data_IF_691066560770
#
_entry.id   IF_691066560770
#
_cell.length_a   1.000
_cell.length_b   1.000
_cell.length_c   1.000
_cell.angle_alpha   90.00
_cell.angle_beta   90.00
_cell.angle_gamma   90.00
#
_symmetry.space_group_name_H-M   'P 1'
#
loop_
_entity.id
_entity.type
_entity.pdbx_description
1 polymer ?
#
# COMPACT_ATOMS: atom_id res chain seq x y z
N UNK A 1 4.54 3.94 18.46
CA UNK A 1 3.24 3.41 19.06
C UNK A 1 3.05 2.07 20.16
N UNK A 2 2.65 2.72 21.23
CA UNK A 2 2.67 2.46 22.27
C UNK A 2 1.33 1.51 22.66
N UNK A 3 1.18 0.14 22.62
CA UNK A 3 -0.51 -0.14 23.31
C UNK A 3 0.12 -1.02 23.90
N UNK A 4 -1.09 -1.88 24.93
CA UNK A 4 -1.11 -2.34 25.99
C UNK A 4 -2.01 -3.71 24.88
N UNK A 5 -1.68 -4.87 26.07
CA UNK A 5 -2.74 -6.28 25.76
C UNK A 5 -3.87 -6.08 25.15
N UNK A 6 -4.17 -4.99 25.95
CA UNK A 6 -5.66 -5.01 26.24
C UNK A 6 -6.24 -4.52 24.70
N UNK A 7 -5.77 -3.44 24.69
CA UNK A 7 -5.89 -2.53 23.44
C UNK A 7 -5.92 -3.18 21.96
N UNK A 8 -4.85 -4.27 21.86
CA UNK A 8 -4.78 -5.05 20.72
C UNK A 8 -5.57 -6.09 20.83
N UNK A 9 -6.03 -6.84 22.11
CA UNK A 9 -7.40 -7.60 22.03
C UNK A 9 -8.55 -7.19 21.19
N UNK A 10 -8.47 -5.47 21.97
CA UNK A 10 -9.82 -5.16 21.15
C UNK A 10 -10.01 -5.10 19.42
N UNK A 11 -8.36 -3.96 19.18
CA UNK A 11 -8.36 -4.07 17.87
C UNK A 11 -8.50 -5.66 16.86
N UNK A 12 -7.72 -6.28 17.64
CA UNK A 12 -7.38 -8.17 16.58
C UNK A 12 -9.13 -8.58 17.00
N UNK A 13 -9.87 -8.35 17.81
CA UNK A 13 -11.59 -8.86 17.89
C UNK A 13 -11.17 -10.17 18.95
N UNK A 14 -9.96 -9.78 19.66
CA UNK A 14 -9.40 -10.90 20.11
C UNK A 14 -9.79 -10.93 21.90
N UNK A 15 -9.33 -11.65 22.43
CA UNK A 15 -9.29 -11.82 24.24
C UNK A 15 -7.77 -12.15 24.64
N UNK A 16 -7.55 -11.51 26.00
CA UNK A 16 -6.36 -11.42 26.80
C UNK A 16 -6.40 -12.86 27.86
N UNK A 17 -5.01 -13.85 27.29
CA UNK A 17 -4.72 -14.68 28.30
C UNK A 17 -3.09 -14.21 28.83
N UNK A 18 -3.17 -13.53 30.12
CA UNK A 18 -1.92 -13.15 30.93
C UNK A 18 -2.25 -11.79 31.54
N UNK A 19 -1.48 -11.17 31.50
CA UNK A 19 -1.00 -9.48 31.97
C UNK A 19 -2.28 -8.49 30.90
N UNK A 20 -2.88 -7.89 31.07
CA UNK A 20 -3.64 -7.22 30.07
C UNK A 20 -3.37 -5.72 29.74
N UNK A 21 -2.46 -5.21 31.19
CA UNK A 21 -1.68 -3.91 30.86
C UNK A 21 -0.36 -4.08 30.24
N UNK A 22 0.17 -5.78 29.66
CA UNK A 22 1.85 -5.62 29.14
C UNK A 22 1.58 -4.54 27.15
N UNK A 23 2.90 -4.00 27.73
CA UNK A 23 2.95 -3.08 26.89
C UNK A 23 3.78 -3.31 25.44
N UNK A 24 3.57 -2.97 24.35
CA UNK A 24 4.55 -3.15 23.13
C UNK A 24 4.14 -1.72 22.39
N UNK A 25 5.56 -2.22 21.53
CA UNK A 25 6.05 -0.87 21.04
C UNK A 25 6.63 -1.02 19.52
N UNK A 26 6.69 -2.39 19.47
CA UNK A 26 7.09 -2.69 18.01
C UNK A 26 6.42 -4.39 17.25
N UNK A 27 6.93 -4.02 16.07
CA UNK A 27 6.45 -5.58 16.02
C UNK A 27 8.19 -6.27 15.67
N UNK A 28 7.62 -7.60 15.60
CA UNK A 28 8.81 -8.63 15.67
C UNK A 28 8.22 -10.01 15.26
N UNK A 29 9.54 -10.60 14.09
CA UNK A 29 9.33 -11.90 14.40
C UNK A 29 9.71 -12.90 15.28
N UNK A 30 8.67 -13.63 15.46
CA UNK A 30 8.40 -14.85 16.49
C UNK A 30 9.75 -15.71 17.00
N UNK A 31 10.91 -15.63 15.98
CA UNK A 31 12.31 -16.47 16.54
C UNK A 31 13.25 -15.52 17.11
N UNK A 32 12.80 -14.00 16.69
CA UNK A 32 13.49 -12.71 17.45
C UNK A 32 13.16 -11.83 18.26
N UNK A 33 12.29 -11.74 18.24
CA UNK A 33 11.15 -11.37 19.53
C UNK A 33 11.80 -10.77 20.49
N UNK A 34 12.18 -9.29 21.15
CA UNK A 34 12.63 -9.49 22.04
C UNK A 34 11.56 -8.86 23.30
N UNK A 35 11.76 -8.02 23.86
CA UNK A 35 10.59 -7.31 25.39
C UNK A 35 10.17 -6.23 24.43
N UNK A 36 8.99 -5.96 24.65
CA UNK A 36 7.97 -4.55 23.92
C UNK A 36 7.52 -4.98 22.70
N UNK A 37 7.56 -6.04 22.12
CA UNK A 37 7.35 -6.38 20.91
C UNK A 37 6.35 -7.45 20.75
N UNK A 38 5.16 -7.24 20.04
CA UNK A 38 4.49 -8.15 19.75
C UNK A 38 4.39 -8.92 18.09
N UNK A 39 4.51 -10.62 18.40
CA UNK A 39 4.51 -10.86 17.36
C UNK A 39 2.86 -12.36 17.53
N UNK A 40 3.34 -12.66 16.52
CA UNK A 40 1.55 -14.17 16.20
C UNK A 40 2.18 -15.52 15.67
N UNK A 41 1.76 -16.28 15.62
CA UNK A 41 1.43 -17.53 15.47
C UNK A 41 0.41 -18.25 14.90
N UNK A 42 0.47 -18.05 13.03
CA UNK A 42 -0.28 -18.41 12.65
C UNK A 42 -0.33 -19.91 12.12
N UNK A 43 1.44 -20.42 11.59
CA UNK A 43 1.58 -21.76 11.74
C UNK A 43 1.90 -22.50 12.38
N UNK A 44 1.96 -24.01 13.01
CA UNK A 44 2.27 -24.42 13.89
C UNK A 44 3.80 -24.44 13.96
N UNK A 45 4.17 -24.76 12.44
CA UNK A 45 5.39 -25.24 12.27
C UNK A 45 6.41 -24.27 13.68
N UNK A 46 6.05 -23.08 13.43
CA UNK A 46 6.39 -21.79 14.29
C UNK A 46 6.09 -22.07 15.71
N UNK A 47 5.56 -23.00 16.15
CA UNK A 47 4.95 -22.98 17.84
C UNK A 47 6.24 -23.37 18.43
N UNK A 48 7.27 -24.15 18.43
CA UNK A 48 8.76 -24.01 18.98
C UNK A 48 9.31 -22.94 19.03
N UNK A 49 9.03 -22.04 18.46
CA UNK A 49 9.39 -20.72 18.86
C UNK A 49 9.04 -19.58 19.82
N UNK A 50 7.99 -20.06 19.99
CA UNK A 50 7.04 -19.13 21.04
C UNK A 50 7.29 -19.47 22.56
N UNK A 51 8.22 -20.85 22.84
CA UNK A 51 8.45 -20.83 24.15
C UNK A 51 9.86 -20.31 24.01
N UNK A 52 10.64 -19.86 23.17
CA UNK A 52 11.99 -19.19 23.23
C UNK A 52 11.95 -17.95 23.02
N UNK A 53 10.71 -16.95 22.75
CA UNK A 53 10.63 -16.13 22.11
C UNK A 53 10.38 -14.96 23.18
N UNK A 54 11.28 -14.16 23.18
CA UNK A 54 11.04 -12.61 24.01
C UNK A 54 10.45 -11.69 23.63
N UNK A 55 9.26 -12.11 23.15
CA UNK A 55 8.10 -11.15 22.85
C UNK A 55 6.95 -10.96 23.97
N UNK A 56 6.59 -9.77 24.57
CA UNK A 56 5.58 -9.47 25.21
C UNK A 56 4.34 -10.09 24.81
N UNK A 57 4.18 -9.93 23.98
CA UNK A 57 2.67 -10.53 23.35
C UNK A 57 2.56 -10.86 22.36
N UNK A 58 2.09 -12.26 22.51
CA UNK A 58 2.31 -13.41 21.19
C UNK A 58 0.36 -12.81 20.74
N UNK A 59 0.24 -12.87 19.44
CA UNK A 59 -0.84 -13.10 19.19
C UNK A 59 -1.44 -14.22 18.49
N UNK A 60 -2.18 -15.41 18.75
CA UNK A 60 -2.18 -16.92 18.66
C UNK A 60 -3.99 -17.15 18.73
N UNK A 61 -3.74 -18.76 17.92
CA UNK A 61 -5.71 -18.43 17.65
C UNK A 61 -6.10 -18.75 18.92
N UNK A 62 -7.50 -19.11 19.25
CA UNK A 62 -8.46 -19.24 20.26
C UNK A 62 -7.96 -20.63 20.95
N UNK A 63 -7.80 -21.79 20.14
CA UNK A 63 -7.52 -22.73 19.95
C UNK A 63 -6.26 -23.10 20.71
N UNK A 64 -5.06 -22.00 20.38
CA UNK A 64 -4.12 -22.58 21.08
C UNK A 64 -4.20 -22.97 22.66
N UNK A 65 -3.30 -24.10 22.89
CA UNK A 65 -3.16 -25.17 23.91
C UNK A 65 -1.58 -24.87 23.55
N UNK A 66 -0.84 -24.18 24.74
CA UNK A 66 0.32 -24.65 24.66
C UNK A 66 1.10 -25.61 25.56
N UNK A 67 2.29 -26.42 24.80
CA UNK A 67 2.36 -27.89 25.13
C UNK A 67 3.80 -28.18 25.88
N UNK A 68 4.06 -26.82 26.55
CA UNK A 68 5.54 -26.38 27.64
C UNK A 68 4.99 -25.45 28.27
N UNK A 69 5.84 -24.76 29.19
CA UNK A 69 5.57 -23.17 29.91
C UNK A 69 5.58 -22.47 28.96
N UNK A 70 5.07 -21.26 28.66
CA UNK A 70 5.28 -20.35 28.62
C UNK A 70 6.75 -18.96 29.14
N UNK A 71 7.16 -18.26 28.64
CA UNK A 71 8.16 -17.19 29.07
C UNK A 71 7.24 -16.51 30.48
N UNK A 72 7.54 -16.52 31.76
CA UNK A 72 6.69 -16.20 32.67
C UNK A 72 5.96 -14.16 32.25
N UNK A 73 6.32 -13.88 31.60
CA UNK A 73 6.20 -12.17 31.36
C UNK A 73 5.46 -12.26 29.63
N UNK A 74 5.17 -13.48 29.07
CA UNK A 74 5.09 -13.29 27.75
C UNK A 74 2.96 -13.27 28.62
N UNK A 75 2.49 -12.31 27.39
CA UNK A 75 0.77 -12.51 27.36
C UNK A 75 0.67 -13.03 25.83
N UNK A 76 -0.32 -13.83 26.04
CA UNK A 76 -1.20 -14.02 24.97
C UNK A 76 -2.51 -13.37 24.33
N UNK A 77 -2.33 -12.45 23.16
CA UNK A 77 -4.00 -11.99 22.44
C UNK A 77 -4.42 -13.19 21.44
N UNK A 78 -5.67 -13.92 21.64
CA UNK A 78 -6.00 -15.16 21.49
C UNK A 78 -7.28 -14.65 20.88
N UNK A 79 -7.47 -15.11 18.81
CA UNK A 79 -8.04 -14.32 17.94
C UNK A 79 -8.53 -15.59 17.41
N UNK A 80 -9.79 -15.39 16.57
CA UNK A 80 -9.98 -16.58 15.36
C UNK A 80 -8.83 -17.05 14.29
N UNK A 81 -8.74 -15.81 13.96
CA UNK A 81 -7.35 -16.34 13.00
C UNK A 81 -6.35 -14.99 13.07
N UNK A 82 -5.22 -16.13 13.50
CA UNK A 82 -3.95 -15.38 13.59
C UNK A 82 -3.34 -14.57 12.50
N UNK A 83 -3.62 -14.60 10.84
CA UNK A 83 -3.46 -14.57 9.94
C UNK A 83 -3.69 -13.23 10.02
N UNK A 84 -5.04 -12.90 9.36
CA UNK A 84 -6.12 -11.84 9.47
C UNK A 84 -5.81 -11.04 10.68
N UNK A 85 -6.03 -11.37 11.56
CA UNK A 85 -5.27 -9.98 13.12
C UNK A 85 -3.34 -9.41 12.60
N UNK A 86 -3.34 -10.26 12.46
CA UNK A 86 -1.74 -10.35 11.62
C UNK A 86 -1.65 -8.93 10.43
N UNK A 87 -2.39 -9.01 9.39
CA UNK A 87 -2.95 -7.68 8.48
C UNK A 87 -3.27 -7.19 9.35
N UNK A 88 -4.67 -6.91 9.94
CA UNK A 88 -5.14 -5.76 10.70
C UNK A 88 -4.14 -5.12 11.38
N UNK A 89 -3.25 -6.19 12.21
CA UNK A 89 -2.36 -5.05 13.20
C UNK A 89 -1.30 -4.60 11.95
N UNK A 90 -1.16 -5.08 11.00
CA UNK A 90 0.27 -4.23 9.86
C UNK A 90 -0.35 -3.23 9.45
N UNK A 91 -1.68 -2.82 8.54
CA UNK A 91 -2.92 -2.21 8.21
C UNK A 91 -3.03 -1.18 9.55
N UNK A 92 -3.03 -1.29 10.58
CA UNK A 92 -2.92 -0.42 11.67
C UNK A 92 -1.79 0.16 11.73
N UNK A 93 -0.34 -0.29 11.47
CA UNK A 93 0.85 0.03 11.61
C UNK A 93 0.99 0.83 10.49
N UNK A 94 0.51 0.84 9.48
CA UNK A 94 1.06 1.72 8.44
C UNK A 94 0.07 3.00 8.28
N UNK A 95 -1.00 2.88 8.42
CA UNK A 95 -2.07 4.40 8.81
C UNK A 95 -1.47 5.01 9.84
N UNK A 96 -0.73 4.49 10.77
CA UNK A 96 0.06 5.24 11.72
C UNK A 96 1.24 6.74 10.65
N UNK A 97 1.48 5.59 10.02
CA UNK A 97 2.76 5.88 8.76
C UNK A 97 2.32 6.90 7.99
N UNK A 98 0.96 7.24 7.50
CA UNK A 98 0.78 7.90 6.46
C UNK A 98 0.93 9.43 6.74
N UNK A 99 1.18 10.13 5.72
CA UNK A 99 1.83 11.36 5.94
C UNK A 99 0.83 11.91 5.99
N UNK A 100 0.82 13.66 6.38
CA UNK A 100 -0.13 14.39 7.19
C UNK A 100 -0.84 14.79 5.59
N UNK A 101 -1.65 15.13 5.80
CA UNK A 101 -2.88 16.14 4.53
C UNK A 101 -1.95 17.60 4.57
N UNK A 102 -2.18 17.46 2.74
CA UNK A 102 -1.76 18.83 2.45
C UNK A 102 -0.95 18.79 1.60
N UNK A 103 -0.68 20.26 0.90
CA UNK A 103 0.23 19.89 -0.69
C UNK A 103 1.76 20.55 0.00
N UNK A 104 2.56 19.76 -0.30
CA UNK A 104 4.28 20.23 0.15
C UNK A 104 4.34 21.66 -1.09
N UNK A 105 5.24 22.12 -0.16
CA UNK A 105 5.43 23.71 -0.32
C UNK A 105 6.10 23.97 -2.35
N UNK A 106 6.89 22.43 -2.36
CA UNK A 106 7.27 22.62 -3.70
C UNK A 106 7.07 21.68 -4.81
N UNK A 107 5.84 21.59 -4.24
CA UNK A 107 4.77 20.98 -5.69
C UNK A 107 4.27 21.47 -6.38
N UNK A 108 4.08 21.27 -7.76
CA UNK A 108 3.92 22.27 -8.97
C UNK A 108 2.07 21.94 -9.43
N UNK A 109 1.53 22.86 -9.24
CA UNK A 109 0.37 22.27 -9.32
C UNK A 109 -0.59 23.11 -10.60
N UNK A 110 -1.19 22.65 -11.56
CA UNK A 110 -1.08 23.68 -12.87
C UNK A 110 -3.37 24.27 -12.13
N UNK A 111 -2.92 25.85 -12.52
CA UNK A 111 -4.46 26.35 -11.76
C UNK A 111 -5.25 25.26 -12.22
N UNK A 112 -5.83 24.73 -13.44
CA UNK A 112 -6.74 24.06 -13.69
C UNK A 112 -6.79 22.69 -12.99
N UNK A 113 -5.63 22.14 -12.29
CA UNK A 113 -5.95 21.03 -11.88
C UNK A 113 -7.01 20.91 -10.82
N UNK A 114 -7.85 19.87 -10.51
CA UNK A 114 -8.65 19.35 -9.36
C UNK A 114 -8.31 18.59 -8.41
N UNK A 115 -8.02 19.13 -7.06
CA UNK A 115 -7.63 18.22 -5.77
C UNK A 115 -8.62 17.95 -4.93
N UNK A 116 -9.10 16.66 -4.88
CA UNK A 116 -10.29 16.36 -3.86
C UNK A 116 -9.71 16.53 -2.18
N UNK A 117 -10.37 16.31 -1.40
CA UNK A 117 -10.53 17.19 0.28
C UNK A 117 -9.42 15.35 0.87
N UNK A 118 -8.53 16.35 1.63
CA UNK A 118 -7.83 14.87 2.69
C UNK A 118 -6.97 14.41 1.42
N UNK A 119 -6.06 14.50 0.63
CA UNK A 119 -4.91 14.93 -0.14
C UNK A 119 -3.82 14.62 0.48
N UNK A 120 -2.35 13.73 0.54
CA UNK A 120 -0.96 14.38 0.79
C UNK A 120 -0.49 14.21 -0.79
N UNK A 121 0.00 15.63 -1.05
CA UNK A 121 0.72 15.57 -1.94
C UNK A 121 2.56 15.51 -2.01
N UNK A 122 3.04 15.68 -2.13
CA UNK A 122 4.48 15.29 -1.60
C UNK A 122 5.44 16.26 -2.14
N UNK A 123 6.68 16.19 -1.71
CA UNK A 123 7.61 17.15 -2.58
C UNK A 123 7.89 16.81 -3.74
N UNK A 124 7.91 17.87 -4.48
CA UNK A 124 7.90 18.02 -5.95
C UNK A 124 7.44 17.13 -6.86
N UNK A 125 5.96 17.14 -6.25
CA UNK A 125 4.75 16.21 -7.20
C UNK A 125 4.73 17.33 -8.93
N UNK A 126 4.28 16.94 -9.46
CA UNK A 126 3.87 17.68 -10.66
C UNK A 126 2.51 17.19 -11.05
N UNK A 127 1.46 17.87 -10.98
CA UNK A 127 -0.03 17.93 -11.36
C UNK A 127 -0.38 18.95 -12.43
N UNK A 128 -0.31 18.38 -13.71
CA UNK A 128 -0.60 19.17 -14.81
C UNK A 128 -2.24 19.93 -15.23
N UNK A 129 -1.91 20.13 -16.20
CA UNK A 129 -3.21 20.93 -16.99
C UNK A 129 -4.57 19.67 -16.92
N UNK A 130 -6.56 20.21 -16.35
CA UNK A 130 -7.17 19.64 -16.10
C UNK A 130 -6.96 18.20 -15.40
N UNK A 131 -6.19 17.66 -14.88
CA UNK A 131 -5.46 16.38 -13.99
C UNK A 131 -7.09 16.72 -12.81
N UNK A 132 -7.79 15.41 -12.66
CA UNK A 132 -8.68 15.65 -11.24
C UNK A 132 -8.12 14.67 -10.20
N UNK A 133 -7.95 14.50 -8.83
CA UNK A 133 -7.79 13.96 -8.22
C UNK A 133 -8.55 13.57 -6.81
N UNK A 134 -9.05 12.35 -6.86
CA UNK A 134 -10.43 12.26 -5.95
C UNK A 134 -9.47 12.26 -4.39
N UNK A 135 -10.66 12.42 -3.91
CA UNK A 135 -10.52 12.50 -2.02
C UNK A 135 -9.50 11.84 -1.34
N UNK A 136 -8.67 11.87 -0.55
CA UNK A 136 -7.45 11.22 0.32
C UNK A 136 -6.47 10.35 -0.25
N UNK A 137 -6.31 10.78 -1.53
CA UNK A 137 -5.47 10.26 -2.41
C UNK A 137 -3.67 10.90 -1.96
N UNK A 138 -2.94 9.69 -1.83
CA UNK A 138 -1.23 10.40 -1.60
C UNK A 138 -0.47 10.12 -2.63
N UNK A 139 0.25 11.31 -3.14
CA UNK A 139 1.28 11.44 -4.25
C UNK A 139 1.99 11.56 -3.78
N UNK A 140 2.88 10.64 -3.55
CA UNK A 140 4.63 10.79 -2.76
C UNK A 140 5.71 11.34 -3.72
N UNK A 141 6.37 11.48 -3.12
CA UNK A 141 8.19 12.73 -3.83
C UNK A 141 8.04 12.34 -5.51
N UNK A 142 7.91 13.68 -6.19
CA UNK A 142 8.11 13.18 -7.36
C UNK A 142 7.26 12.93 -8.44
N UNK A 143 6.19 12.46 -8.35
CA UNK A 143 4.81 11.95 -8.89
C UNK A 143 4.72 12.99 -9.71
N UNK A 144 4.36 12.25 -10.97
CA UNK A 144 4.01 13.13 -12.59
C UNK A 144 2.46 12.64 -12.18
N UNK A 145 1.91 13.87 -13.02
CA UNK A 145 0.31 13.28 -13.04
C UNK A 145 0.46 14.30 -14.64
N UNK A 146 0.03 13.65 -15.77
CA UNK A 146 -0.33 14.66 -16.94
C UNK A 146 -1.41 15.17 -16.87
N UNK A 147 -1.34 15.67 -18.21
CA UNK A 147 -2.54 16.36 -18.84
C UNK A 147 -4.00 15.39 -18.44
N UNK A 148 -5.14 15.74 -18.06
CA UNK A 148 -6.64 15.44 -18.04
C UNK A 148 -6.54 13.80 -17.97
N UNK A 149 -5.58 13.41 -17.47
CA UNK A 149 -5.34 12.49 -16.19
C UNK A 149 -6.73 12.65 -15.31
N UNK A 150 -7.15 11.42 -15.10
CA UNK A 150 -8.26 10.82 -13.79
C UNK A 150 -8.11 10.67 -12.64
N UNK A 151 -7.83 10.50 -11.34
CA UNK A 151 -7.34 9.75 -10.68
C UNK A 151 -8.67 9.66 -9.46
N UNK A 152 -9.10 8.45 -8.98
CA UNK A 152 -9.96 7.66 -8.21
C UNK A 152 -9.96 8.39 -6.39
N UNK A 153 -10.57 7.72 -6.07
CA UNK A 153 -10.38 8.24 -4.22
C UNK A 153 -9.67 7.33 -3.29
N UNK A 154 -8.83 7.31 -2.32
CA UNK A 154 -8.11 6.57 -1.20
C UNK A 154 -6.85 5.80 -2.33
N UNK A 155 -6.44 6.64 -3.66
CA UNK A 155 -5.08 5.65 -3.95
C UNK A 155 -3.67 6.08 -3.39
N UNK A 156 -3.02 5.45 -3.94
CA UNK A 156 -1.49 5.47 -3.34
C UNK A 156 -0.76 5.41 -4.65
N UNK A 157 0.28 6.59 -4.34
CA UNK A 157 1.03 6.74 -5.90
C UNK A 157 2.31 6.66 -5.18
N UNK A 158 3.34 5.53 -5.17
CA UNK A 158 4.89 5.66 -4.61
C UNK A 158 5.57 6.68 -5.28
N UNK A 159 6.86 7.06 -4.51
CA UNK A 159 7.60 8.22 -5.55
C UNK A 159 8.20 7.55 -6.29
N UNK A 160 8.52 8.44 -7.39
CA UNK A 160 8.55 8.48 -9.17
C UNK A 160 7.55 8.13 -9.94
N UNK A 161 6.38 7.38 -9.52
CA UNK A 161 5.36 7.14 -10.50
C UNK A 161 5.14 8.34 -11.44
N UNK A 162 4.86 8.06 -12.60
CA UNK A 162 4.15 8.79 -13.78
C UNK A 162 3.19 7.93 -14.16
N UNK A 163 2.00 9.02 -14.41
CA UNK A 163 0.60 8.53 -14.93
C UNK A 163 0.63 9.69 -16.24
N UNK A 164 0.92 9.32 -17.12
CA UNK A 164 0.97 10.19 -18.46
C UNK A 164 -0.57 10.39 -19.04
N UNK A 165 -0.49 11.56 -19.87
CA UNK A 165 -1.61 11.99 -20.58
C UNK A 165 -3.23 11.84 -20.50
N UNK A 166 -4.31 11.72 -20.55
CA UNK A 166 -5.56 11.30 -20.64
C UNK A 166 -5.90 9.61 -20.08
N UNK A 167 -4.83 9.16 -19.69
CA UNK A 167 -4.65 7.98 -18.44
C UNK A 167 -6.03 8.45 -17.23
N UNK A 168 -6.28 7.02 -17.40
CA UNK A 168 -7.59 6.82 -15.66
C UNK A 168 -7.28 6.02 -14.38
N UNK A 169 -7.01 6.67 -13.61
CA UNK A 169 -6.71 5.03 -12.68
C UNK A 169 -8.16 5.69 -11.36
N UNK A 170 -8.97 4.03 -11.43
CA UNK A 170 -9.80 4.21 -10.39
C UNK A 170 -9.37 4.16 -9.20
N UNK A 171 -10.24 3.92 -7.81
CA UNK A 171 -10.45 4.01 -6.76
C UNK A 171 -9.58 2.92 -6.17
N UNK A 172 -9.22 3.40 -4.86
CA UNK A 172 -8.22 2.00 -3.96
C UNK A 172 -7.33 1.11 -4.63
N UNK A 173 -6.24 2.44 -5.90
CA UNK A 173 -5.39 1.64 -6.38
C UNK A 173 -3.94 2.28 -5.84
N UNK A 174 -2.98 1.31 -5.62
CA UNK A 174 -1.86 1.12 -5.17
C UNK A 174 -0.80 0.72 -5.98
N UNK A 175 0.21 2.55 -6.56
CA UNK A 175 1.38 2.18 -7.74
C UNK A 175 2.39 2.46 -6.62
N UNK A 176 3.41 1.60 -7.03
CA UNK A 176 4.66 1.20 -6.63
C UNK A 176 6.01 1.94 -7.50
N UNK A 177 6.67 2.53 -6.66
CA UNK A 177 7.56 3.80 -7.16
C UNK A 177 8.38 3.29 -8.57
N UNK A 178 8.69 4.41 -9.36
CA UNK A 178 9.20 4.18 -10.63
C UNK A 178 8.23 4.04 -11.69
N UNK A 179 6.98 3.35 -11.24
CA UNK A 179 6.10 2.72 -12.38
C UNK A 179 5.71 3.95 -13.35
N UNK A 180 5.82 3.46 -14.67
CA UNK A 180 5.14 4.34 -15.88
C UNK A 180 3.97 3.81 -16.30
N UNK A 181 2.55 4.84 -16.51
CA UNK A 181 1.38 4.12 -16.87
C UNK A 181 1.24 5.49 -18.20
N UNK A 182 1.13 4.41 -19.34
CA UNK A 182 0.71 5.39 -20.55
C UNK A 182 1.80 6.28 -21.61
N UNK A 183 2.63 5.79 -21.38
CA UNK A 183 3.97 5.64 -22.48
C UNK A 183 4.06 5.06 -23.85
N UNK A 184 4.22 5.50 -25.06
CA UNK A 184 3.68 5.29 -26.34
C UNK A 184 4.09 3.69 -26.45
N UNK A 185 3.02 2.68 -26.95
CA UNK A 185 3.32 1.16 -27.10
C UNK A 185 4.16 1.33 -28.21
N UNK A 186 4.60 0.25 -28.55
CA UNK A 186 5.81 -0.19 -29.62
C UNK A 186 4.64 -0.38 -31.40
N UNK A 187 4.67 1.13 -31.68
CA UNK A 187 4.66 1.12 -33.70
C UNK A 187 4.52 1.73 -33.85
N UNK A 188 5.34 1.35 -34.97
CA UNK A 188 6.27 1.15 -36.44
C UNK A 188 5.96 0.75 -37.59
N UNK A 189 5.65 2.05 -38.44
CA UNK A 189 5.17 1.36 -39.97
C UNK A 189 6.40 1.22 -40.95
N UNK A 190 6.85 0.16 -41.60
CA UNK A 190 7.96 -0.64 -42.52
C UNK A 190 7.89 0.94 -43.86
N UNK A 191 8.94 1.26 -44.21
CA UNK A 191 9.13 2.20 -45.24
C UNK A 191 9.84 1.55 -46.49
N UNK A 192 9.91 1.86 -47.44
CA UNK A 192 10.25 1.14 -48.73
C UNK A 192 11.94 1.20 -48.66
N UNK A 193 12.45 1.98 -48.11
CA UNK A 193 13.76 2.14 -47.77
C UNK A 193 13.90 1.37 -46.83
N UNK A 194 13.19 0.22 -46.41
CA UNK A 194 14.03 -0.61 -45.15
C UNK A 194 13.92 0.44 -43.73
N UNK A 195 13.57 1.63 -43.59
CA UNK A 195 13.69 2.40 -42.51
C UNK A 195 12.04 2.29 -41.75
N UNK A 196 11.83 2.63 -40.41
CA UNK A 196 10.67 2.73 -39.78
C UNK A 196 10.17 4.49 -39.55
N UNK A 197 9.04 4.62 -39.89
CA UNK A 197 8.06 5.51 -39.46
C UNK A 197 7.32 5.16 -37.81
N UNK A 198 7.55 6.27 -37.21
CA UNK A 198 6.72 6.44 -36.10
C UNK A 198 5.27 6.35 -35.87
N UNK A 199 4.31 5.45 -35.54
CA UNK A 199 2.77 6.00 -35.72
C UNK A 199 2.36 6.16 -33.88
N UNK A 200 2.13 7.09 -34.07
CA UNK A 200 1.75 8.25 -33.08
C UNK A 200 0.63 7.15 -32.34
N UNK A 201 0.80 7.19 -30.73
CA UNK A 201 -0.33 6.39 -29.93
C UNK A 201 -1.47 7.07 -29.38
N UNK A 202 -2.45 7.53 -29.69
CA UNK A 202 -3.19 8.20 -29.60
C UNK A 202 -4.22 7.96 -28.41
N UNK A 203 -4.20 6.77 -28.14
CA UNK A 203 -4.82 6.13 -26.72
C UNK A 203 -4.52 6.21 -25.65
N UNK A 204 -5.36 5.67 -24.39
CA UNK A 204 -5.14 6.11 -22.68
C UNK A 204 -4.48 4.54 -22.54
N UNK A 205 -4.63 4.34 -21.19
CA UNK A 205 -4.68 3.46 -20.47
C UNK A 205 -5.84 3.85 -19.47
N UNK A 206 -6.48 2.12 -18.74
CA UNK A 206 -7.59 2.93 -18.16
C UNK A 206 -6.90 1.83 -16.75
N UNK A 207 -6.51 1.69 -15.43
CA UNK A 207 -7.21 1.25 -14.12
C UNK A 207 -8.02 0.94 -14.05
N UNK A 208 -8.54 -0.10 -13.86
CA UNK A 208 -9.76 -0.22 -12.38
C UNK A 208 -9.74 -0.53 -11.17
N UNK A 209 -10.96 -0.23 -10.20
CA UNK A 209 -10.43 -0.31 -8.53
C UNK A 209 -9.95 -0.99 -8.61
N UNK A 210 -9.29 -0.91 -7.44
CA UNK A 210 -8.57 -1.82 -6.60
C UNK A 210 -7.36 -2.70 -7.38
N UNK A 211 -6.67 -1.92 -8.02
CA UNK A 211 -4.99 -2.58 -8.16
C UNK A 211 -3.86 -2.03 -7.74
N UNK A 212 -3.72 -3.03 -7.78
CA UNK A 212 -1.74 -3.13 -6.98
C UNK A 212 -0.91 -3.44 -8.39
N UNK A 213 -0.21 -2.02 -8.21
CA UNK A 213 0.99 -1.82 -9.54
C UNK A 213 2.54 -2.23 -8.91
N UNK A 214 3.35 -3.38 -9.19
CA UNK A 214 4.58 -3.52 -8.31
C UNK A 214 5.21 -2.35 -9.30
N UNK A 215 6.50 -1.96 -8.45
CA UNK A 215 7.52 -1.13 -8.64
C UNK A 215 8.17 -1.58 -10.22
N UNK A 216 8.35 -0.17 -10.77
CA UNK A 216 9.42 -0.10 -12.02
C UNK A 216 8.54 -1.15 -13.07
N UNK A 217 7.45 -1.59 -13.13
CA UNK A 217 6.16 -1.50 -14.25
C UNK A 217 6.14 -0.63 -15.23
N UNK A 218 5.74 -0.65 -16.62
CA UNK A 218 5.41 -0.08 -18.07
C UNK A 218 3.83 -0.60 -18.25
N UNK A 219 3.04 0.91 -18.05
CA UNK A 219 1.58 0.24 -18.80
C UNK A 219 1.75 0.80 -19.66
N UNK A 220 1.87 0.51 -21.75
CA UNK A 220 2.12 1.27 -22.79
C UNK A 220 0.48 1.73 -23.06
N UNK A 221 0.05 2.69 -23.56
CA UNK A 221 -1.14 3.14 -23.87
C UNK A 221 -1.32 2.32 -25.54
N UNK A 222 -3.15 2.25 -25.84
CA UNK A 222 -3.08 1.62 -27.04
C UNK A 222 -2.72 2.94 -27.89
N UNK A 223 -2.84 2.41 -29.41
CA UNK A 223 -2.58 3.07 -30.50
C UNK A 223 -3.82 3.89 -30.69
N UNK A 224 -5.17 3.15 -30.54
CA UNK A 224 -6.41 3.60 -30.15
C UNK A 224 -7.28 3.10 -29.38
N UNK A 225 -8.05 3.89 -28.45
CA UNK A 225 -8.98 3.13 -27.28
C UNK A 225 -8.03 2.99 -26.20
N UNK A 226 -8.11 1.96 -25.33
CA UNK A 226 -7.73 2.17 -23.86
C UNK A 226 -6.45 0.50 -23.91
N UNK A 227 -5.41 0.74 -23.25
CA UNK A 227 -5.03 -0.76 -22.33
C UNK A 227 -5.68 -0.69 -21.14
N UNK A 228 -6.20 -1.68 -20.63
CA UNK A 228 -7.24 -1.89 -20.03
C UNK A 228 -6.49 -2.74 -18.61
N UNK A 229 -6.37 -2.49 -17.37
CA UNK A 229 -6.25 -3.25 -16.38
C UNK A 229 -7.22 -3.67 -15.40
N UNK A 230 -7.91 -4.50 -15.13
CA UNK A 230 -9.50 -4.72 -14.74
C UNK A 230 -9.30 -4.64 -13.42
N UNK A 231 -10.15 -4.16 -12.62
CA UNK A 231 -10.59 -4.47 -11.28
C UNK A 231 -9.97 -5.48 -10.42
N UNK A 232 -9.48 -5.15 -9.33
CA UNK A 232 -8.70 -6.14 -8.73
C UNK A 232 -7.22 -6.69 -9.25
N UNK A 233 -6.92 -6.58 -10.04
CA UNK A 233 -5.07 -6.94 -10.71
C UNK A 233 -4.64 -6.40 -9.92
N UNK A 234 -3.59 -7.61 -9.43
CA UNK A 234 -2.13 -7.59 -8.51
C UNK A 234 -1.15 -8.36 -9.29
#
# INVERSE_FOLDING_TARGET
>A
MEQTAAELAILLDGSVSGNPETRVRKLGKIESAGTGAVTFLANKEYEKYVYKSGASVVVVSKDFQPKKDLPPDMTLVKVDDPYSAFAKLLDAYDNILKRDEGVHSSAIIHPDAIIGAGCAIGPGVVIDKGATIGDRTELRAHVYIGRDVTIGTDCMFFSGVRILDRCHVGNRCTIQGGTVIGSDGFGFAPKDDGSYAKVPQTGNVILEDDCDIGALCTLDRATLGSTIVRKGCK
#
